data_IF_643671114400
#
_entry.id   IF_643671114400
#
_cell.length_a   1.000
_cell.length_b   1.000
_cell.length_c   1.000
_cell.angle_alpha   90.00
_cell.angle_beta   90.00
_cell.angle_gamma   90.00
#
_symmetry.space_group_name_H-M   'P 1'
#
loop_
_entity.id
_entity.type
_entity.pdbx_description
1 polymer ?
#
# COMPACT_ATOMS: atom_id res chain seq x y z
N UNK A 1 6.80 -1.50 -16.11
CA UNK A 1 6.33 -2.35 -14.68
C UNK A 1 6.38 -1.21 -13.61
N UNK A 2 4.87 -1.25 -14.08
CA UNK A 2 4.44 -0.41 -12.74
C UNK A 2 4.26 -0.42 -11.39
N UNK A 3 4.42 0.47 -10.53
CA UNK A 3 4.17 0.01 -9.23
C UNK A 3 3.49 0.80 -8.67
N UNK A 4 2.27 -0.16 -7.49
CA UNK A 4 0.89 0.53 -6.78
C UNK A 4 1.68 -0.45 -5.29
N UNK A 5 1.56 0.83 -4.43
CA UNK A 5 1.51 0.55 -2.99
C UNK A 5 -0.47 0.23 -2.28
N UNK A 6 -0.59 -0.49 -1.43
CA UNK A 6 -2.06 -0.19 -0.80
C UNK A 6 -0.65 -0.19 0.79
N UNK A 7 -1.15 1.02 1.32
CA UNK A 7 -0.92 1.66 3.32
C UNK A 7 -2.02 1.23 3.34
N UNK A 8 -2.40 0.53 4.46
CA UNK A 8 -3.45 -0.34 5.27
C UNK A 8 -3.57 0.24 7.11
N UNK A 9 -3.90 0.41 7.20
CA UNK A 9 -4.29 0.70 9.20
C UNK A 9 -4.12 -0.37 9.80
N UNK A 10 -4.74 -1.70 8.87
CA UNK A 10 -4.86 -2.91 8.89
C UNK A 10 -3.91 -3.76 9.72
N UNK A 11 -3.87 -4.93 9.80
CA UNK A 11 -2.54 -5.60 10.52
C UNK A 11 -1.58 -5.61 9.23
N UNK A 12 -0.32 -5.79 9.66
CA UNK A 12 1.37 -6.21 8.84
C UNK A 12 1.52 -7.66 8.73
N UNK A 13 0.54 -8.28 9.32
CA UNK A 13 0.47 -10.11 9.04
C UNK A 13 -0.16 -10.37 7.52
N UNK A 14 -0.87 -9.43 6.42
CA UNK A 14 -1.11 -9.48 5.83
C UNK A 14 -0.45 -8.72 3.95
N UNK A 15 0.90 -8.35 4.67
CA UNK A 15 1.64 -7.53 3.52
C UNK A 15 2.24 -9.08 3.02
N UNK A 16 2.22 -8.50 1.77
CA UNK A 16 2.78 -9.06 0.35
C UNK A 16 2.68 -8.33 -0.46
N UNK A 17 3.69 -8.72 -1.65
CA UNK A 17 4.13 -8.49 -2.61
C UNK A 17 3.77 -9.55 -3.69
N UNK A 18 3.01 -9.19 -4.70
CA UNK A 18 2.78 -10.09 -6.63
C UNK A 18 3.27 -9.25 -7.11
N UNK A 19 3.44 -9.95 -8.31
CA UNK A 19 3.84 -9.51 -9.66
C UNK A 19 2.14 -10.03 -10.21
N UNK A 20 1.33 -8.82 -11.29
CA UNK A 20 0.32 -9.08 -12.05
C UNK A 20 0.52 -8.28 -13.56
N UNK A 21 -0.25 -9.14 -14.22
CA UNK A 21 -0.55 -8.55 -15.36
C UNK A 21 -1.77 -8.59 -15.95
N UNK A 22 -2.09 -6.82 -16.22
CA UNK A 22 -3.48 -6.19 -16.78
C UNK A 22 -3.53 -5.36 -17.86
N UNK A 23 -4.19 -5.68 -18.88
CA UNK A 23 -4.27 -5.52 -19.81
C UNK A 23 -3.16 -5.37 -20.56
N UNK A 24 -2.35 -5.90 -20.50
CA UNK A 24 -0.97 -6.29 -21.53
C UNK A 24 0.24 -5.20 -20.06
N UNK A 25 -0.26 -4.51 -19.25
CA UNK A 25 1.01 -3.76 -18.47
C UNK A 25 1.22 -4.76 -17.39
N UNK A 26 2.79 -4.45 -17.11
CA UNK A 26 3.01 -5.66 -15.37
C UNK A 26 2.69 -4.73 -14.57
N UNK A 27 2.48 -4.97 -13.58
CA UNK A 27 2.68 -4.22 -11.96
C UNK A 27 3.12 -5.20 -11.00
N UNK A 28 3.90 -4.09 -10.20
CA UNK A 28 4.07 -4.64 -8.83
C UNK A 28 3.22 -4.18 -7.61
N UNK A 29 2.49 -5.31 -7.24
CA UNK A 29 1.68 -4.65 -6.06
C UNK A 29 2.01 -5.47 -4.82
N UNK A 30 2.29 -4.39 -3.67
CA UNK A 30 2.52 -4.56 -2.45
C UNK A 30 1.33 -3.53 -1.78
N UNK A 31 1.47 -4.65 -0.83
CA UNK A 31 0.55 -4.17 0.65
C UNK A 31 1.26 -4.22 1.85
N UNK A 32 1.09 -3.07 2.76
CA UNK A 32 1.89 -2.94 4.04
C UNK A 32 1.01 -2.13 4.79
N UNK A 33 0.55 -2.98 5.86
CA UNK A 33 0.39 -2.96 7.09
C UNK A 33 0.85 -2.08 8.26
N UNK A 34 0.41 -0.57 8.87
CA UNK A 34 0.73 -0.41 9.96
C UNK A 34 0.23 -0.70 11.08
N UNK A 35 -0.36 -1.83 11.73
CA UNK A 35 -1.25 -2.26 12.78
C UNK A 35 -2.28 -1.28 13.73
N UNK A 36 -2.66 -0.07 12.83
CA UNK A 36 -3.18 1.12 13.85
C UNK A 36 -1.82 2.20 14.09
N UNK A 37 -0.96 2.41 13.66
CA UNK A 37 0.00 3.56 13.79
C UNK A 37 0.21 4.67 12.61
N UNK A 38 -0.97 5.84 12.99
CA UNK A 38 -1.21 6.64 12.30
C UNK A 38 0.57 7.28 11.64
N UNK A 39 1.26 7.25 12.68
CA UNK A 39 2.83 8.18 12.15
C UNK A 39 3.07 7.30 10.93
N UNK A 40 3.45 5.99 11.36
CA UNK A 40 3.67 5.00 10.28
C UNK A 40 3.41 5.10 9.11
N UNK A 41 1.96 5.16 9.47
CA UNK A 41 1.06 5.57 8.14
C UNK A 41 1.46 6.59 6.89
N UNK A 42 1.29 7.64 8.27
CA UNK A 42 1.73 9.44 7.58
C UNK A 42 3.29 9.33 6.79
N UNK A 43 4.23 8.31 7.28
CA UNK A 43 5.20 8.44 6.99
C UNK A 43 5.56 7.43 5.30
N UNK A 44 5.26 6.64 5.74
CA UNK A 44 5.16 5.44 3.99
C UNK A 44 4.43 6.31 3.10
N UNK A 45 3.16 7.37 3.45
CA UNK A 45 2.75 7.87 2.65
C UNK A 45 3.45 8.87 1.79
N UNK A 46 4.24 9.76 2.75
CA UNK A 46 5.81 10.56 2.07
C UNK A 46 6.50 9.99 1.43
N UNK A 47 6.79 8.64 2.01
CA UNK A 47 8.02 8.36 1.42
C UNK A 47 7.27 7.67 0.14
N UNK A 48 6.38 7.27 -0.49
CA UNK A 48 5.98 6.73 -1.67
C UNK A 48 5.30 7.63 -2.30
N UNK A 49 4.89 9.04 -2.11
CA UNK A 49 4.94 10.02 -2.72
C UNK A 49 5.03 10.33 -4.03
N UNK A 50 5.33 10.23 -5.11
CA UNK A 50 5.81 10.69 -6.39
C UNK A 50 6.34 9.81 -6.82
N UNK A 51 6.82 8.14 -5.77
CA UNK A 51 7.60 7.64 -5.95
C UNK A 51 7.36 6.03 -6.55
N UNK A 52 5.64 5.86 -6.42
CA UNK A 52 5.04 5.06 -7.20
C UNK A 52 3.84 5.31 -8.48
N UNK A 53 3.51 4.50 -8.52
CA UNK A 53 2.37 5.37 -10.26
C UNK A 53 1.19 5.35 -9.32
N UNK A 54 1.04 4.51 -8.45
CA UNK A 54 -0.57 4.54 -7.64
C UNK A 54 -0.46 4.29 -5.85
N UNK A 55 -0.77 4.89 -4.99
CA UNK A 55 -1.28 4.74 -3.75
C UNK A 55 -2.95 4.20 -3.37
N UNK A 56 -2.98 2.70 -2.51
CA UNK A 56 -4.40 2.85 -2.33
C UNK A 56 -4.74 2.64 -0.48
N UNK A 57 -5.58 3.67 -0.48
CA UNK A 57 -5.29 3.37 1.33
C UNK A 57 -6.44 2.35 1.63
N UNK A 58 -6.14 1.83 3.07
CA UNK A 58 -6.78 0.83 3.53
C UNK A 58 -7.23 0.95 4.99
N UNK A 59 -8.01 0.24 5.27
CA UNK A 59 -8.35 -0.05 6.86
C UNK A 59 -8.80 1.77 7.31
N UNK A 60 -9.28 2.53 6.55
CA UNK A 60 -9.58 3.73 6.68
C UNK A 60 -11.39 4.03 7.72
N UNK A 61 -11.97 2.81 7.23
CA UNK A 61 -13.34 2.57 7.99
C UNK A 61 -13.29 2.14 9.20
N UNK A 62 -12.05 1.85 9.55
CA UNK A 62 -12.26 1.13 11.64
C UNK A 62 -12.16 2.52 12.27
N UNK A 63 -13.00 2.29 13.02
CA UNK A 63 -13.42 2.72 13.91
C UNK A 63 -12.04 2.33 15.07
N UNK A 64 -11.40 3.54 15.20
CA UNK A 64 -10.57 2.90 16.88
C UNK A 64 -11.30 3.44 17.91
#
# INVERSE_FOLDING_TARGET
>A
MKRVVSISLGSSKRDSTSEVELLGERFEVSRIGTDGDMEKFAQLMREFDGKVDAIGLGGMDRYL
#
